data_IF_164839348433
#
_entry.id   IF_164839348433
#
_cell.length_a   1.000
_cell.length_b   1.000
_cell.length_c   1.000
_cell.angle_alpha   90.00
_cell.angle_beta   90.00
_cell.angle_gamma   90.00
#
_symmetry.space_group_name_H-M   'P 1'
#
loop_
_entity.id
_entity.type
_entity.pdbx_description
1 polymer ?
#
# COMPACT_ATOMS: atom_id res chain seq x y z
N UNK A 1 12.83 -10.46 -18.45
CA UNK A 1 12.67 -10.02 -17.64
C UNK A 1 11.09 -10.56 -17.00
N UNK A 2 10.42 -9.18 -16.98
CA UNK A 2 8.93 -8.87 -16.69
C UNK A 2 7.69 -10.13 -17.39
N UNK A 3 8.37 -10.72 -18.70
CA UNK A 3 7.21 -11.08 -19.97
C UNK A 3 8.26 -12.86 -19.22
N UNK A 4 9.14 -12.95 -18.88
CA UNK A 4 9.59 -14.39 -18.09
C UNK A 4 8.80 -14.67 -17.10
N UNK A 5 8.77 -13.62 -16.18
CA UNK A 5 8.25 -13.78 -15.12
C UNK A 5 6.75 -13.69 -14.90
N UNK A 6 5.62 -13.16 -15.79
CA UNK A 6 4.65 -12.89 -15.43
C UNK A 6 4.41 -14.93 -16.38
N UNK A 7 5.29 -15.24 -17.31
CA UNK A 7 5.11 -16.54 -17.36
C UNK A 7 5.35 -17.78 -16.89
N UNK A 8 6.33 -17.74 -15.53
CA UNK A 8 6.75 -18.40 -14.55
C UNK A 8 5.39 -18.42 -14.09
N UNK A 9 4.81 -17.13 -13.03
CA UNK A 9 3.73 -16.53 -12.28
C UNK A 9 2.34 -17.77 -13.17
N UNK A 10 2.71 -17.45 -14.41
CA UNK A 10 1.26 -18.04 -15.02
C UNK A 10 1.26 -19.70 -14.75
N UNK A 11 2.63 -20.61 -14.99
CA UNK A 11 2.35 -21.67 -14.99
C UNK A 11 2.64 -22.02 -13.26
N UNK A 12 2.43 -20.99 -12.40
CA UNK A 12 2.80 -21.43 -10.71
C UNK A 12 4.14 -21.99 -10.77
N UNK A 13 5.17 -21.75 -11.17
CA UNK A 13 6.49 -21.84 -10.85
C UNK A 13 6.84 -20.64 -10.24
N UNK A 14 6.42 -20.93 -8.97
CA UNK A 14 7.10 -19.93 -7.77
C UNK A 14 8.71 -19.66 -7.47
N UNK A 15 9.23 -20.99 -7.39
CA UNK A 15 10.35 -21.06 -7.54
C UNK A 15 11.64 -20.28 -8.58
N UNK A 16 10.87 -20.57 -9.68
CA UNK A 16 11.60 -19.71 -10.58
C UNK A 16 11.14 -18.33 -10.65
N UNK A 17 10.00 -18.00 -10.66
CA UNK A 17 9.39 -16.68 -10.75
C UNK A 17 10.59 -15.63 -9.09
N UNK A 18 10.73 -16.37 -8.34
CA UNK A 18 11.67 -15.93 -6.97
C UNK A 18 12.89 -15.83 -7.79
N UNK A 19 13.55 -16.75 -8.48
CA UNK A 19 14.73 -16.23 -9.05
C UNK A 19 14.94 -15.68 -10.00
N UNK A 20 13.66 -15.05 -10.89
CA UNK A 20 14.00 -13.82 -11.70
C UNK A 20 14.09 -12.26 -10.89
N UNK A 21 12.91 -12.66 -10.07
CA UNK A 21 12.61 -11.40 -9.06
C UNK A 21 14.16 -11.17 -8.24
N UNK A 22 14.56 -12.19 -7.84
CA UNK A 22 16.33 -11.73 -6.89
C UNK A 22 17.01 -11.57 -8.07
N UNK A 23 17.20 -12.09 -8.91
CA UNK A 23 18.39 -11.63 -9.74
C UNK A 23 18.07 -10.38 -10.27
N UNK A 24 16.96 -9.81 -10.81
CA UNK A 24 16.66 -8.38 -10.98
C UNK A 24 16.62 -7.39 -10.08
N UNK A 25 16.30 -7.40 -9.12
CA UNK A 25 16.65 -6.88 -7.50
C UNK A 25 17.87 -6.77 -7.49
N UNK A 26 18.73 -7.91 -7.28
CA UNK A 26 20.06 -8.14 -7.26
C UNK A 26 20.71 -7.00 -8.29
N UNK A 27 20.27 -6.47 -9.41
CA UNK A 27 21.35 -5.59 -10.42
C UNK A 27 20.51 -4.19 -10.25
N UNK A 28 18.84 -4.29 -9.30
CA UNK A 28 18.23 -2.70 -9.76
C UNK A 28 18.34 -2.22 -7.95
N UNK A 29 18.32 -2.94 -7.24
CA UNK A 29 18.66 -2.57 -6.15
C UNK A 29 20.02 -1.53 -5.94
N UNK A 30 21.09 -2.05 -5.79
CA UNK A 30 22.51 -1.29 -5.75
C UNK A 30 22.22 0.16 -6.57
N UNK A 31 21.61 0.26 -7.67
CA UNK A 31 21.71 1.57 -8.49
C UNK A 31 20.52 2.44 -8.20
N UNK A 32 19.50 2.01 -7.60
CA UNK A 32 18.27 2.98 -7.38
C UNK A 32 18.64 3.55 -5.41
N UNK A 33 19.56 2.45 -5.18
CA UNK A 33 20.41 2.77 -3.20
C UNK A 33 21.10 3.47 -3.49
N UNK A 34 21.89 3.31 -4.24
CA UNK A 34 23.39 4.03 -4.23
C UNK A 34 23.36 5.18 -3.53
N UNK A 35 24.65 5.35 -2.73
CA UNK A 35 24.53 6.81 -2.21
C UNK A 35 25.16 8.08 -3.19
N UNK A 36 25.09 9.27 -3.05
CA UNK A 36 25.64 10.09 -3.76
C UNK A 36 27.17 10.10 -3.06
N UNK A 37 27.76 9.80 -4.25
CA UNK A 37 29.55 10.35 -3.59
C UNK A 37 29.52 11.35 -3.38
N UNK A 38 29.38 12.54 -3.65
CA UNK A 38 29.25 14.00 -2.94
C UNK A 38 28.50 14.66 -2.06
N UNK A 39 27.63 13.64 -1.84
CA UNK A 39 26.76 14.44 -0.44
C UNK A 39 25.71 12.71 0.14
N UNK A 40 26.79 12.18 0.58
CA UNK A 40 26.26 10.56 1.21
C UNK A 40 25.08 10.81 1.82
N UNK A 41 25.14 12.47 3.04
CA UNK A 41 23.71 12.44 3.77
C UNK A 41 22.47 13.13 3.43
N UNK A 42 22.22 13.03 1.94
CA UNK A 42 21.39 13.26 0.71
C UNK A 42 20.62 11.81 0.46
N UNK A 43 20.08 11.52 1.19
CA UNK A 43 19.19 10.22 0.51
C UNK A 43 17.95 10.61 -0.07
N UNK A 44 18.60 10.87 -1.29
CA UNK A 44 16.84 11.44 -1.69
C UNK A 44 16.65 10.07 -3.15
N UNK A 45 15.55 9.25 -2.36
CA UNK A 45 15.05 8.23 -3.12
C UNK A 45 14.05 8.10 -4.11
N UNK A 46 13.88 8.29 -5.70
CA UNK A 46 12.91 8.60 -6.63
C UNK A 46 11.90 7.44 -6.50
N UNK A 47 11.14 7.73 -5.55
CA UNK A 47 9.72 7.09 -5.59
C UNK A 47 9.36 6.11 -6.51
N UNK A 48 9.42 7.39 -7.89
CA UNK A 48 9.02 6.82 -9.44
C UNK A 48 9.83 5.41 -9.75
N UNK A 49 11.19 5.89 -9.79
CA UNK A 49 12.25 4.52 -10.10
C UNK A 49 12.16 3.41 -9.85
N UNK A 50 12.13 3.26 -8.03
CA UNK A 50 11.63 2.47 -7.26
C UNK A 50 10.49 1.69 -7.54
N UNK A 51 9.51 2.04 -7.93
CA UNK A 51 7.88 2.10 -8.46
C UNK A 51 8.48 1.06 -9.44
N UNK A 52 8.81 1.73 -10.52
CA UNK A 52 9.13 0.89 -11.66
C UNK A 52 10.11 -0.08 -11.96
N UNK A 53 11.14 0.07 -11.42
CA UNK A 53 12.04 -1.47 -11.13
C UNK A 53 11.63 -2.36 -10.34
N UNK A 54 11.20 -2.16 -9.43
CA UNK A 54 10.87 -3.27 -8.51
C UNK A 54 9.45 -3.53 -8.53
N UNK A 55 8.53 -2.69 -8.08
CA UNK A 55 7.21 -2.91 -7.46
C UNK A 55 6.51 -3.42 -9.17
N UNK A 56 6.67 -2.56 -10.35
CA UNK A 56 6.13 -2.90 -11.68
C UNK A 56 6.28 -4.51 -12.33
N UNK A 57 7.36 -4.88 -11.72
CA UNK A 57 7.36 -6.58 -12.26
C UNK A 57 6.63 -7.14 -11.36
N UNK A 58 6.51 -6.52 -10.21
CA UNK A 58 6.15 -7.85 -8.93
C UNK A 58 4.52 -7.82 -9.23
N UNK A 59 3.87 -6.38 -9.67
CA UNK A 59 2.65 -6.21 -9.96
C UNK A 59 2.23 -6.83 -11.20
N UNK A 60 2.98 -7.25 -11.90
CA UNK A 60 2.88 -8.03 -13.55
C UNK A 60 2.62 -9.41 -13.03
N UNK A 61 3.69 -9.87 -12.08
CA UNK A 61 3.50 -10.88 -11.46
C UNK A 61 2.15 -11.36 -10.96
N UNK A 62 1.66 -10.88 -10.00
CA UNK A 62 0.77 -11.71 -8.88
C UNK A 62 -0.51 -10.81 -9.82
N UNK A 63 -0.75 -10.06 -10.93
CA UNK A 63 -1.92 -9.74 -11.74
C UNK A 63 -1.74 -10.70 -13.28
N UNK A 64 -0.45 -11.78 -13.61
CA UNK A 64 -0.48 -12.37 -14.35
C UNK A 64 -0.51 -11.41 -15.96
N UNK A 65 -0.23 -10.11 -15.74
CA UNK A 65 -0.16 -9.73 -17.46
C UNK A 65 1.10 -8.62 -17.10
N UNK A 66 2.13 -8.90 -18.56
CA UNK A 66 3.39 -8.28 -18.54
C UNK A 66 3.19 -6.97 -19.21
N UNK A 67 2.24 -6.49 -19.51
CA UNK A 67 1.83 -5.25 -19.74
C UNK A 67 1.56 -3.94 -18.80
N UNK A 68 1.53 -4.40 -17.61
CA UNK A 68 1.05 -3.51 -16.62
C UNK A 68 2.08 -2.58 -16.00
N UNK A 69 1.81 -1.61 -16.02
CA UNK A 69 2.98 0.05 -16.29
C UNK A 69 2.56 0.61 -14.67
N UNK A 70 2.00 0.32 -13.51
CA UNK A 70 1.59 0.90 -12.44
C UNK A 70 2.44 -0.06 -11.30
N UNK A 71 2.33 -0.28 -10.42
CA UNK A 71 2.40 -0.95 -8.92
C UNK A 71 1.06 -1.86 -8.63
N UNK A 72 0.41 -1.09 -9.08
CA UNK A 72 -1.18 -1.62 -8.50
C UNK A 72 -1.70 -2.86 -8.99
N UNK A 73 -1.96 -3.40 -7.60
CA UNK A 73 -2.91 -4.70 -7.93
C UNK A 73 -4.45 -5.26 -7.81
N UNK A 74 -5.35 -3.63 -8.99
CA UNK A 74 -6.22 -3.35 -8.63
C UNK A 74 -6.77 -4.71 -9.57
N UNK A 75 -6.36 -5.21 -10.77
CA UNK A 75 -6.36 -6.32 -11.45
C UNK A 75 -6.85 -7.67 -10.63
N UNK A 76 -6.00 -7.71 -9.77
CA UNK A 76 -6.08 -8.92 -8.73
C UNK A 76 -7.10 -9.17 -7.77
N UNK A 77 -7.42 -7.65 -7.24
CA UNK A 77 -8.33 -7.64 -6.44
C UNK A 77 -9.56 -7.45 -6.97
N UNK A 78 -9.67 -7.34 -7.88
CA UNK A 78 -11.05 -6.93 -8.70
C UNK A 78 -11.50 -8.85 -8.80
N UNK A 79 -10.50 -9.07 -9.84
CA UNK A 79 -10.51 -10.72 -9.76
C UNK A 79 -11.09 -11.47 -8.73
N UNK A 80 -10.48 -11.12 -7.72
CA UNK A 80 -10.85 -11.73 -6.24
C UNK A 80 -12.22 -11.70 -5.74
N UNK A 81 -13.17 -10.82 -6.05
CA UNK A 81 -14.14 -10.06 -5.99
C UNK A 81 -14.06 -9.25 -4.30
N UNK A 82 -12.79 -8.64 -4.50
CA UNK A 82 -12.90 -7.49 -3.57
C UNK A 82 -13.30 -6.23 -3.85
N UNK A 83 -14.28 -5.66 -4.07
CA UNK A 83 -14.46 -4.18 -4.68
C UNK A 83 -13.90 -3.50 -3.45
N UNK A 84 -13.14 -2.36 -4.44
CA UNK A 84 -12.08 -1.16 -3.85
C UNK A 84 -13.18 -0.18 -2.67
N UNK A 85 -14.67 -0.32 -3.31
CA UNK A 85 -15.63 0.51 -2.54
C UNK A 85 -16.21 0.38 -1.03
N UNK A 86 -15.35 -1.36 -0.56
CA UNK A 86 -15.33 -1.78 0.56
C UNK A 86 -14.33 -2.10 1.51
N UNK A 87 -14.30 -0.99 2.59
CA UNK A 87 -13.11 -0.95 3.12
C UNK A 87 -12.83 -2.42 3.89
N UNK A 88 -11.10 -2.93 3.34
CA UNK A 88 -10.96 -4.37 3.20
C UNK A 88 -10.65 -4.77 4.84
N UNK A 89 -10.82 -5.70 5.08
CA UNK A 89 -10.45 -5.95 6.61
C UNK A 89 -8.82 -6.20 6.37
N UNK A 90 -8.03 -5.30 7.29
CA UNK A 90 -6.46 -4.51 7.23
C UNK A 90 -6.02 -3.77 6.54
N UNK A 91 -6.92 -3.13 5.53
CA UNK A 91 -6.52 -1.93 4.91
C UNK A 91 -6.83 -0.64 5.99
N UNK A 92 -5.74 0.08 6.24
CA UNK A 92 -5.82 1.27 6.33
C UNK A 92 -6.46 2.18 5.97
N UNK A 93 -7.58 3.02 6.68
CA UNK A 93 -8.13 3.81 6.23
C UNK A 93 -7.84 4.99 5.39
N UNK A 94 -6.65 5.59 6.30
CA UNK A 94 -5.42 6.95 5.88
C UNK A 94 -6.59 8.41 5.30
N UNK A 95 -7.77 8.37 6.14
CA UNK A 95 -9.13 9.56 5.45
C UNK A 95 -8.04 10.71 5.93
N UNK A 96 -7.61 11.60 5.39
CA UNK A 96 -7.13 13.13 5.62
C UNK A 96 -8.35 13.43 5.96
N UNK A 97 -8.67 13.95 7.24
CA UNK A 97 -9.60 15.04 7.74
C UNK A 97 -9.28 16.90 7.58
N UNK A 98 -10.68 17.39 6.95
CA UNK A 98 -10.81 18.55 6.53
C UNK A 98 -11.26 19.47 7.89
N UNK A 99 -10.93 20.47 7.80
CA UNK A 99 -11.06 21.62 8.76
C UNK A 99 -12.76 21.26 9.53
N UNK A 100 -13.12 21.18 10.42
CA UNK A 100 -14.47 21.49 10.84
C UNK A 100 -15.28 19.89 10.60
N UNK A 101 -14.07 18.94 10.00
CA UNK A 101 -14.53 17.56 9.70
C UNK A 101 -15.19 16.77 11.24
N UNK A 102 -16.21 16.28 11.36
CA UNK A 102 -16.46 15.40 12.54
C UNK A 102 -15.58 14.15 12.57
N UNK A 103 -15.12 14.02 13.87
CA UNK A 103 -13.94 12.78 14.48
C UNK A 103 -14.57 12.07 15.60
N UNK A 104 -14.67 10.87 15.57
CA UNK A 104 -14.92 9.74 16.26
C UNK A 104 -14.11 9.21 17.35
N UNK A 105 -14.17 9.22 18.58
CA UNK A 105 -12.95 9.01 19.66
C UNK A 105 -13.61 7.53 20.43
N UNK A 106 -13.45 6.50 20.54
CA UNK A 106 -13.75 5.22 21.54
C UNK A 106 -13.24 5.40 22.69
N UNK A 107 -13.80 6.30 24.12
CA UNK A 107 -13.35 5.92 25.53
C UNK A 107 -12.56 4.75 25.58
N UNK A 108 -13.75 3.59 25.52
CA UNK A 108 -13.09 2.36 26.37
C UNK A 108 -11.91 1.59 25.44
N UNK A 109 -11.65 2.23 23.83
CA UNK A 109 -10.20 1.93 23.10
C UNK A 109 -9.58 2.31 22.73
N UNK A 110 -9.37 3.59 22.61
CA UNK A 110 -8.46 5.00 22.52
C UNK A 110 -7.28 4.64 23.28
N UNK A 111 -6.36 4.28 23.03
CA UNK A 111 -4.68 4.09 23.66
C UNK A 111 -4.92 5.82 24.23
N UNK A 112 -5.12 6.88 23.35
CA UNK A 112 -4.48 8.29 23.89
C UNK A 112 -5.36 8.68 23.22
N UNK A 113 -5.64 10.25 23.50
CA UNK A 113 -6.84 11.40 23.33
C UNK A 113 -6.68 11.56 21.73
N UNK A 114 -5.54 11.39 20.75
CA UNK A 114 -5.38 11.44 19.24
C UNK A 114 -5.76 10.89 18.39
N UNK A 115 -6.58 9.62 18.98
CA UNK A 115 -7.01 8.30 18.99
C UNK A 115 -7.77 8.45 17.92
N UNK A 116 -8.78 8.65 16.71
CA UNK A 116 -10.10 9.18 16.38
C UNK A 116 -9.75 8.09 14.81
N UNK A 117 -11.21 8.39 14.51
CA UNK A 117 -11.88 7.57 13.34
C UNK A 117 -12.82 8.82 12.30
N UNK A 118 -12.89 8.30 11.35
CA UNK A 118 -13.67 9.03 10.44
C UNK A 118 -15.42 8.31 10.55
N UNK A 119 -15.81 9.28 9.91
CA UNK A 119 -17.36 8.46 10.07
C UNK A 119 -17.58 7.30 10.10
N UNK A 120 -17.44 6.43 8.71
CA UNK A 120 -17.82 5.52 8.46
C UNK A 120 -16.40 4.36 9.02
N UNK A 121 -15.64 4.80 9.10
CA UNK A 121 -14.44 3.72 9.80
C UNK A 121 -15.29 3.61 11.51
N UNK A 122 -16.25 4.40 12.36
CA UNK A 122 -16.50 4.41 12.98
C UNK A 122 -17.88 3.28 13.23
N UNK A 123 -18.90 4.09 11.93
CA UNK A 123 -20.58 3.11 11.61
C UNK A 123 -20.17 1.75 10.87
N UNK A 124 -18.88 1.59 10.69
CA UNK A 124 -18.44 0.46 10.53
C UNK A 124 -17.44 -1.10 11.24
N UNK A 125 -17.55 -0.41 12.39
CA UNK A 125 -16.61 -1.25 14.07
C UNK A 125 -17.56 -1.28 14.92
N UNK A 126 -17.15 -2.03 15.40
CA UNK A 126 -17.52 -2.55 16.70
C UNK A 126 -17.83 -1.02 17.63
N UNK A 127 -16.84 -0.13 18.04
CA UNK A 127 -17.09 0.74 18.59
C UNK A 127 -18.17 1.74 18.47
N UNK A 128 -19.07 1.78 17.96
CA UNK A 128 -20.34 2.00 17.65
C UNK A 128 -20.86 2.10 18.82
N UNK A 129 -21.18 0.94 19.83
CA UNK A 129 -21.16 -0.12 21.04
C UNK A 129 -20.06 0.57 22.57
N UNK A 130 -19.49 1.29 22.08
CA UNK A 130 -18.79 1.19 23.03
C UNK A 130 -18.91 3.18 23.27
N UNK A 131 -18.83 3.18 24.96
CA UNK A 131 -18.34 4.85 25.21
C UNK A 131 -17.33 5.53 23.70
N UNK A 132 -18.40 6.37 23.04
CA UNK A 132 -17.18 7.20 22.44
C UNK A 132 -17.64 8.48 22.72
N UNK A 133 -16.72 9.59 21.75
CA UNK A 133 -17.07 11.23 22.05
C UNK A 133 -16.82 11.45 20.45
N UNK A 134 -18.11 12.27 19.96
CA UNK A 134 -17.77 12.87 18.87
C UNK A 134 -17.30 14.28 19.05
N UNK A 135 -16.32 15.06 17.79
CA UNK A 135 -15.81 16.09 18.04
C UNK A 135 -15.22 16.73 16.72
N UNK A 136 -14.75 18.08 16.68
CA UNK A 136 -14.38 18.51 15.36
C UNK A 136 -13.08 19.25 15.31
N UNK A 137 -11.98 18.40 14.25
CA UNK A 137 -11.20 18.96 14.08
C UNK A 137 -10.59 20.05 13.50
N UNK A 138 -10.43 21.27 13.97
CA UNK A 138 -9.84 22.53 13.02
C UNK A 138 -8.24 22.23 13.07
N UNK A 139 -8.18 22.42 12.21
CA UNK A 139 -6.49 22.76 12.10
C UNK A 139 -6.24 23.98 12.03
N UNK A 140 -5.01 24.40 13.22
CA UNK A 140 -4.89 25.62 13.45
C UNK A 140 -3.36 26.07 12.45
#
# INVERSE_FOLDING_TARGET
>A
MIVDLVSAARQADWDRARELLYHHWGSECPKLYAPNPEHPWEVAQDDKDINSALFVPLAGAFCADSAVTDSSLKPLIEQAGMSSDKRRPGQICGHVFKSGELTYSCKDCATDATCVMCHECFHLSEHKAHKYKVGRRYFR
#
